data_IF_498931174198
#
_entry.id   IF_498931174198
#
_cell.length_a   1.000
_cell.length_b   1.000
_cell.length_c   1.000
_cell.angle_alpha   90.00
_cell.angle_beta   90.00
_cell.angle_gamma   90.00
#
_symmetry.space_group_name_H-M   'P 1'
#
loop_
_entity.id
_entity.type
_entity.pdbx_description
1 polymer ?
#
# COMPACT_ATOMS: atom_id res chain seq x y z
N UNK A 1 15.53 -9.91 -3.82
CA UNK A 1 14.43 -10.84 -2.97
C UNK A 1 14.24 -12.08 -4.14
N UNK A 2 13.59 -11.66 -4.83
CA UNK A 2 13.67 -13.37 -5.80
C UNK A 2 15.06 -14.18 -5.51
N UNK A 3 16.12 -14.01 -5.37
CA UNK A 3 17.09 -15.50 -4.84
C UNK A 3 16.98 -15.51 -3.14
N UNK A 4 16.30 -14.69 -2.47
CA UNK A 4 16.13 -14.47 -0.95
C UNK A 4 14.89 -15.45 -0.64
N UNK A 5 13.76 -15.39 -1.52
CA UNK A 5 12.38 -16.17 -1.21
C UNK A 5 12.35 -17.26 -2.50
N UNK A 6 12.67 -17.02 -3.60
CA UNK A 6 12.51 -17.82 -4.62
C UNK A 6 13.48 -19.09 -5.10
N UNK A 7 14.38 -18.81 -4.64
CA UNK A 7 15.92 -20.08 -4.52
C UNK A 7 16.36 -20.53 -5.96
N UNK A 8 15.68 -20.06 -7.50
CA UNK A 8 16.19 -20.38 -8.40
C UNK A 8 16.84 -19.58 -9.00
N UNK A 9 18.02 -19.12 -9.60
CA UNK A 9 19.28 -18.41 -9.86
C UNK A 9 18.83 -18.29 -11.44
N UNK A 10 18.96 -19.63 -12.08
CA UNK A 10 19.24 -19.68 -13.40
C UNK A 10 18.37 -19.11 -14.63
N UNK A 11 16.96 -19.33 -14.06
CA UNK A 11 15.94 -18.78 -15.43
C UNK A 11 16.65 -17.25 -15.38
N UNK A 12 16.22 -16.30 -14.14
CA UNK A 12 16.70 -14.85 -13.88
C UNK A 12 17.59 -14.28 -14.32
N UNK A 13 19.00 -15.17 -14.21
CA UNK A 13 20.58 -14.80 -15.00
C UNK A 13 20.11 -15.11 -16.53
N UNK A 14 19.71 -16.09 -17.04
CA UNK A 14 19.54 -15.92 -18.50
C UNK A 14 18.56 -15.23 -19.15
N UNK A 15 18.22 -14.39 -18.42
CA UNK A 15 16.77 -14.04 -19.21
C UNK A 15 17.52 -12.39 -19.19
N UNK A 16 17.81 -12.15 -17.75
CA UNK A 16 19.01 -10.40 -17.75
C UNK A 16 19.80 -10.72 -18.88
N UNK A 17 20.90 -11.91 -19.24
CA UNK A 17 21.32 -11.97 -20.34
C UNK A 17 21.05 -11.65 -21.53
N UNK A 18 19.80 -12.43 -21.65
CA UNK A 18 19.20 -12.08 -23.04
C UNK A 18 18.37 -10.35 -23.18
N UNK A 19 18.16 -10.36 -22.15
CA UNK A 19 17.87 -8.62 -22.14
C UNK A 19 18.46 -7.49 -22.41
N UNK A 20 20.23 -7.84 -21.74
CA UNK A 20 20.97 -7.25 -21.84
C UNK A 20 21.44 -6.95 -23.68
N UNK A 21 21.29 -8.50 -24.27
CA UNK A 21 21.86 -8.53 -25.57
C UNK A 21 20.39 -7.98 -26.58
N UNK A 22 20.13 -7.64 -25.52
CA UNK A 22 18.79 -6.85 -26.89
C UNK A 22 17.68 -7.53 -27.40
N UNK A 23 17.66 -8.82 -27.02
CA UNK A 23 16.76 -10.38 -27.34
C UNK A 23 15.30 -10.07 -26.58
N UNK A 24 14.37 -9.88 -27.42
CA UNK A 24 12.94 -10.31 -26.72
C UNK A 24 12.76 -11.14 -26.37
N UNK A 25 12.54 -11.41 -24.92
CA UNK A 25 12.10 -12.55 -24.27
C UNK A 25 10.69 -12.36 -23.89
N UNK A 26 9.53 -13.20 -23.46
CA UNK A 26 7.95 -12.95 -23.06
C UNK A 26 8.38 -13.58 -21.57
N UNK A 27 9.50 -13.51 -20.61
CA UNK A 27 9.47 -14.06 -19.28
C UNK A 27 8.98 -13.23 -18.28
N UNK A 28 8.52 -14.01 -17.78
CA UNK A 28 7.80 -13.08 -16.74
C UNK A 28 8.57 -13.65 -15.39
N UNK A 29 8.68 -12.72 -14.10
CA UNK A 29 9.14 -13.39 -13.08
C UNK A 29 8.32 -12.77 -12.01
N UNK A 30 8.10 -13.15 -10.86
CA UNK A 30 7.54 -12.59 -9.77
C UNK A 30 8.80 -11.83 -8.91
N UNK A 31 8.08 -10.43 -9.27
CA UNK A 31 9.15 -9.60 -8.09
C UNK A 31 8.16 -9.04 -6.95
N UNK A 32 8.83 -9.37 -6.12
CA UNK A 32 8.35 -9.72 -4.23
C UNK A 32 9.02 -8.05 -3.54
N UNK A 33 8.42 -7.12 -3.22
CA UNK A 33 8.74 -6.18 -2.73
C UNK A 33 8.82 -6.40 -1.19
N UNK A 34 9.56 -5.58 -0.53
CA UNK A 34 9.76 -5.46 1.03
C UNK A 34 9.09 -4.96 1.95
N UNK A 35 8.12 -4.34 1.36
CA UNK A 35 7.03 -3.16 2.08
C UNK A 35 6.36 -2.51 0.85
N UNK A 36 5.31 -1.71 1.74
CA UNK A 36 4.25 -1.32 0.39
C UNK A 36 3.85 0.15 0.95
N UNK A 37 3.62 1.09 0.18
CA UNK A 37 3.84 2.44 0.41
C UNK A 37 2.48 3.11 0.09
N UNK A 38 1.42 2.99 0.33
CA UNK A 38 -0.13 3.55 -0.20
C UNK A 38 0.17 5.54 0.07
N UNK A 39 -1.28 6.04 -0.84
CA UNK A 39 -1.56 7.16 -0.97
C UNK A 39 -3.05 6.91 -0.25
N UNK A 40 -3.46 8.14 0.54
CA UNK A 40 -4.88 8.13 1.04
C UNK A 40 -5.72 7.70 0.83
N UNK A 41 -5.70 7.71 -1.02
CA UNK A 41 -7.11 7.69 -1.57
C UNK A 41 -7.07 6.46 -1.90
N UNK A 42 -6.42 5.14 -2.39
CA UNK A 42 -5.78 3.87 -2.54
C UNK A 42 -5.84 2.94 -1.11
N UNK A 43 -5.05 3.88 0.24
CA UNK A 43 -5.42 3.26 1.30
C UNK A 43 -6.76 2.69 1.74
N UNK A 44 -8.07 4.14 1.33
CA UNK A 44 -8.84 3.85 2.11
C UNK A 44 -10.05 2.97 1.37
N UNK A 45 -9.86 2.54 0.17
CA UNK A 45 -10.63 1.61 -0.50
C UNK A 45 -10.21 -0.27 0.07
N UNK A 46 -8.78 0.15 0.00
CA UNK A 46 -8.00 -1.15 0.03
C UNK A 46 -8.14 -1.47 1.58
N UNK A 47 -8.34 -0.39 2.79
CA UNK A 47 -8.47 -1.15 4.63
C UNK A 47 -10.34 -1.29 4.20
N UNK A 48 -10.97 -1.02 3.61
CA UNK A 48 -12.42 -1.19 3.23
C UNK A 48 -12.24 -2.69 2.45
N UNK A 49 -11.72 -3.22 1.94
CA UNK A 49 -11.92 -4.65 1.34
C UNK A 49 -11.08 -5.41 2.41
N UNK A 50 -9.77 -4.91 3.05
CA UNK A 50 -9.52 -6.00 4.49
C UNK A 50 -11.14 -6.30 4.97
N UNK A 51 -11.38 -5.08 5.67
CA UNK A 51 -12.49 -5.32 6.87
C UNK A 51 -13.35 -6.03 6.08
N UNK A 52 -14.26 -6.01 4.77
CA UNK A 52 -15.13 -6.96 4.04
C UNK A 52 -14.08 -8.31 4.01
N UNK A 53 -13.21 -8.78 3.98
CA UNK A 53 -12.67 -9.73 3.90
C UNK A 53 -12.38 -10.48 5.26
N UNK A 54 -12.59 -9.52 6.36
CA UNK A 54 -12.23 -10.23 7.82
C UNK A 54 -13.73 -10.37 8.21
N UNK A 55 -14.63 -9.77 7.75
CA UNK A 55 -16.57 -10.31 7.77
C UNK A 55 -16.48 -11.87 7.36
N UNK A 56 -16.41 -11.53 6.10
CA UNK A 56 -16.02 -13.15 5.62
C UNK A 56 -15.29 -14.20 6.04
N UNK A 57 -14.17 -13.97 6.62
CA UNK A 57 -13.81 -15.21 7.54
C UNK A 57 -14.58 -14.93 9.33
N UNK A 58 -15.52 -14.41 9.38
CA UNK A 58 -16.04 -14.08 10.84
C UNK A 58 -17.31 -15.56 10.43
N UNK A 59 -17.52 -14.93 9.35
CA UNK A 59 -19.11 -15.94 8.96
C UNK A 59 -19.15 -17.29 8.45
N UNK A 60 -17.91 -17.63 8.42
CA UNK A 60 -16.87 -18.56 7.52
C UNK A 60 -16.43 -19.97 9.25
N UNK A 61 -16.40 -19.43 10.58
CA UNK A 61 -15.86 -19.58 11.27
C UNK A 61 -14.14 -19.51 11.28
N UNK A 62 -14.15 -18.77 10.64
CA UNK A 62 -12.13 -18.72 10.72
C UNK A 62 -12.15 -17.37 11.36
N UNK A 63 -10.78 -17.05 11.98
CA UNK A 63 -10.85 -16.37 12.70
C UNK A 63 -10.46 -14.71 12.30
N UNK A 64 -11.08 -13.47 12.13
CA UNK A 64 -10.62 -12.51 11.35
C UNK A 64 -9.40 -12.11 11.28
N UNK A 65 -9.10 -11.66 12.67
CA UNK A 65 -6.99 -11.53 12.02
C UNK A 65 -6.47 -12.21 11.41
N UNK A 66 -6.49 -13.48 11.51
CA UNK A 66 -5.38 -14.00 10.48
C UNK A 66 -5.61 -13.69 8.88
N UNK A 67 -6.16 -12.73 8.75
CA UNK A 67 -6.04 -11.85 7.27
C UNK A 67 -5.00 -10.63 7.99
N UNK A 68 -4.03 -10.33 8.48
CA UNK A 68 -3.07 -9.44 8.22
C UNK A 68 -2.44 -9.50 7.07
N UNK A 69 -1.54 -7.83 6.98
CA UNK A 69 -0.76 -7.29 5.75
C UNK A 69 0.92 -8.47 6.28
N UNK A 70 1.38 -9.30 5.73
CA UNK A 70 2.74 -9.68 5.64
C UNK A 70 3.79 -8.41 5.60
N UNK A 71 3.83 -7.67 5.05
CA UNK A 71 4.37 -6.62 4.45
C UNK A 71 4.21 -5.21 5.27
N UNK A 72 5.41 -4.86 5.72
CA UNK A 72 5.28 -3.61 6.49
C UNK A 72 4.43 -2.42 4.85
N UNK A 73 3.47 -1.73 5.96
CA UNK A 73 2.99 -1.22 5.38
C UNK A 73 2.61 0.84 5.75
N UNK A 74 3.02 1.26 5.18
CA UNK A 74 3.41 3.23 4.88
C UNK A 74 2.16 3.90 4.39
N UNK A 75 1.43 4.67 5.34
CA UNK A 75 0.32 5.60 4.43
C UNK A 75 0.72 6.67 4.65
N UNK A 76 0.96 7.37 3.27
CA UNK A 76 1.02 8.72 3.08
C UNK A 76 -0.61 9.81 3.01
N UNK A 77 -0.57 10.82 3.99
CA UNK A 77 -2.36 11.37 3.55
C UNK A 77 -1.38 12.80 3.58
N UNK A 78 -1.58 13.18 2.37
CA UNK A 78 -0.46 14.51 1.76
C UNK A 78 -2.02 15.10 0.75
N UNK A 79 -3.10 15.17 1.22
CA UNK A 79 -3.96 15.86 -0.15
C UNK A 79 -3.66 17.07 0.67
N UNK A 80 -3.56 18.01 -0.06
CA UNK A 80 -3.90 19.53 0.33
C UNK A 80 -4.78 19.80 0.67
N UNK A 81 -5.27 20.83 1.58
CA UNK A 81 -6.34 21.11 2.19
C UNK A 81 -6.57 22.66 1.21
N UNK A 82 -8.03 21.92 0.60
CA UNK A 82 -8.62 23.36 0.17
C UNK A 82 -8.91 24.36 0.31
N UNK A 83 -8.13 25.36 -0.01
CA UNK A 83 -8.33 26.75 0.23
C UNK A 83 -9.82 27.33 -0.28
N UNK A 84 -11.16 27.54 1.01
CA UNK A 84 -11.69 27.73 0.46
C UNK A 84 -12.00 29.17 0.69
N UNK A 85 -11.25 30.25 1.08
CA UNK A 85 -11.19 31.49 1.60
C UNK A 85 -9.57 32.12 1.19
N UNK A 86 -9.52 32.89 0.32
CA UNK A 86 -7.94 33.75 -0.27
C UNK A 86 -7.26 34.58 0.65
N UNK A 87 -8.26 34.38 1.88
CA UNK A 87 -7.34 36.05 2.63
C UNK A 87 -7.34 35.83 4.00
N UNK A 88 -6.18 35.23 4.85
CA UNK A 88 -5.21 36.46 5.79
C UNK A 88 -4.24 35.15 6.33
N UNK A 89 -3.63 35.58 7.23
CA UNK A 89 -2.01 34.85 7.16
C UNK A 89 -2.31 34.06 8.75
N UNK A 90 -3.53 33.96 8.87
CA UNK A 90 -4.05 33.10 10.15
C UNK A 90 -4.80 31.75 9.92
N UNK A 91 -4.64 31.47 8.46
CA UNK A 91 -5.37 29.89 7.87
C UNK A 91 -4.85 28.96 8.72
N UNK A 92 -3.36 28.39 8.24
CA UNK A 92 -2.83 27.70 8.73
C UNK A 92 -3.15 27.24 10.50
N UNK A 93 -3.20 28.09 11.29
CA UNK A 93 -3.80 28.00 13.04
C UNK A 93 -4.86 26.91 13.22
N UNK A 94 -6.06 27.72 12.12
CA UNK A 94 -7.33 27.09 11.96
C UNK A 94 -7.50 25.68 11.95
N UNK A 95 -6.42 25.25 10.95
CA UNK A 95 -6.43 23.47 10.23
C UNK A 95 -5.94 23.13 10.95
N UNK A 96 -4.84 23.12 11.91
CA UNK A 96 -3.79 22.68 12.39
C UNK A 96 -4.44 22.09 14.08
N UNK A 97 -5.65 22.74 14.52
CA UNK A 97 -6.34 22.56 15.79
C UNK A 97 -7.11 21.12 15.56
N UNK A 98 -6.08 20.36 16.74
CA UNK A 98 -7.00 18.93 16.51
C UNK A 98 -8.50 18.75 17.13
N UNK A 99 -8.67 17.37 16.74
CA UNK A 99 -10.30 17.40 16.47
C UNK A 99 -10.87 17.64 17.75
N UNK A 100 -12.10 18.85 18.13
CA UNK A 100 -12.31 18.93 19.95
C UNK A 100 -12.98 17.22 19.47
N UNK A 101 -12.85 16.89 20.57
CA UNK A 101 -13.34 15.91 21.22
C UNK A 101 -15.13 15.97 20.80
N UNK A 102 -15.53 14.68 20.21
CA UNK A 102 -17.24 14.84 20.11
C UNK A 102 -17.76 14.67 21.05
N UNK A 103 -18.14 15.23 22.13
CA UNK A 103 -18.49 15.15 23.88
C UNK A 103 -20.16 14.78 23.54
N UNK A 104 -20.51 13.50 23.86
CA UNK A 104 -21.56 12.77 23.75
C UNK A 104 -22.61 12.59 22.70
#
# INVERSE_FOLDING_TARGET
NHLRHGRNVTDLSQVLDSWIAEDSTDFEFRFMPNRLLMHGTTCAPALADIAALRDVNAENDWHPSALTPELPIGVSVDYSIAIADFVAPLFLRKFLKKPQAVSD
#
